data_IF_426285930692
#
_entry.id   IF_426285930692
#
_cell.length_a   1.000
_cell.length_b   1.000
_cell.length_c   1.000
_cell.angle_alpha   90.00
_cell.angle_beta   90.00
_cell.angle_gamma   90.00
#
_symmetry.space_group_name_H-M   'P 1'
#
loop_
_entity.id
_entity.type
_entity.pdbx_description
1 polymer ?
#
# COMPACT_ATOMS: atom_id res chain seq x y z
N UNK A 1 9.39 19.30 -13.40
CA UNK A 1 9.47 18.93 -11.85
C UNK A 1 9.92 17.19 -12.24
N UNK A 2 11.07 16.12 -12.13
CA UNK A 2 11.04 14.73 -11.67
C UNK A 2 10.70 13.92 -10.74
N UNK A 3 10.76 14.79 -9.53
CA UNK A 3 11.14 14.08 -8.45
C UNK A 3 10.27 13.31 -7.82
N UNK A 4 8.74 13.51 -8.43
CA UNK A 4 7.76 12.43 -8.21
C UNK A 4 7.99 11.26 -8.87
N UNK A 5 8.14 11.51 -10.11
CA UNK A 5 8.08 10.09 -10.87
C UNK A 5 10.00 8.93 -10.62
N UNK A 6 10.71 10.00 -10.03
CA UNK A 6 12.00 9.44 -9.50
C UNK A 6 11.64 8.46 -8.30
N UNK A 7 10.72 8.77 -7.22
CA UNK A 7 10.27 8.62 -6.24
C UNK A 7 9.44 7.07 -6.30
N UNK A 8 8.50 7.56 -7.31
CA UNK A 8 7.57 6.25 -7.55
C UNK A 8 8.25 4.97 -8.08
N UNK A 9 9.21 5.06 -8.83
CA UNK A 9 10.29 4.18 -9.24
C UNK A 9 11.12 3.85 -8.36
N UNK A 10 11.51 4.68 -7.45
CA UNK A 10 12.37 3.37 -6.60
C UNK A 10 11.58 2.88 -5.46
N UNK A 11 10.29 3.55 -5.11
CA UNK A 11 9.23 2.88 -4.69
C UNK A 11 8.82 1.37 -4.76
N UNK A 12 8.61 0.82 -6.58
CA UNK A 12 8.31 0.17 -7.31
C UNK A 12 9.10 -0.35 -6.88
N UNK A 13 10.62 -0.11 -7.16
CA UNK A 13 11.89 -0.98 -7.27
C UNK A 13 12.07 -2.18 -6.01
N UNK A 14 12.13 -1.32 -4.84
CA UNK A 14 11.93 -1.83 -3.45
C UNK A 14 10.67 -2.59 -3.04
N UNK A 15 9.63 -2.57 -3.79
CA UNK A 15 8.60 -3.57 -3.61
C UNK A 15 8.98 -4.58 -4.14
N UNK A 16 9.43 -4.69 -5.56
CA UNK A 16 9.99 -5.72 -6.47
C UNK A 16 10.94 -6.70 -5.89
N UNK A 17 11.90 -5.85 -4.94
CA UNK A 17 13.37 -6.75 -3.58
C UNK A 17 12.39 -7.51 -2.88
N UNK A 18 11.62 -7.01 -2.12
CA UNK A 18 10.29 -7.20 -0.95
C UNK A 18 10.13 -8.59 -1.82
N UNK A 19 9.47 -8.71 -2.47
CA UNK A 19 8.56 -9.63 -3.21
C UNK A 19 9.87 -10.64 -3.62
N UNK A 20 10.72 -10.52 -4.00
CA UNK A 20 11.73 -11.64 -4.66
C UNK A 20 12.23 -12.06 -2.82
N UNK A 21 12.42 -11.08 -2.04
CA UNK A 21 12.75 -11.68 -0.23
C UNK A 21 11.79 -12.48 -0.39
N UNK A 22 10.13 -12.81 -0.39
CA UNK A 22 8.87 -13.18 0.14
C UNK A 22 9.34 -14.63 -0.83
N UNK A 23 9.71 -14.65 -2.16
CA UNK A 23 10.13 -15.46 -2.44
C UNK A 23 11.17 -17.08 -2.35
N UNK A 24 11.98 -16.07 -1.45
CA UNK A 24 13.33 -16.73 -1.33
C UNK A 24 13.43 -17.44 0.45
N UNK A 25 12.56 -17.11 1.26
CA UNK A 25 12.53 -17.30 2.45
C UNK A 25 11.35 -18.31 2.90
N UNK A 26 11.89 -19.40 3.26
CA UNK A 26 10.65 -20.10 3.75
C UNK A 26 9.71 -19.74 5.27
N UNK A 27 8.65 -20.30 4.35
CA UNK A 27 7.08 -19.32 4.66
C UNK A 27 6.92 -17.54 4.68
N UNK A 28 7.77 -17.14 3.89
CA UNK A 28 8.29 -15.77 3.36
C UNK A 28 6.91 -15.49 2.37
N UNK A 29 6.19 -16.41 2.36
CA UNK A 29 4.77 -16.70 1.19
C UNK A 29 3.86 -14.99 1.16
N UNK A 30 3.61 -14.62 2.39
CA UNK A 30 2.75 -13.38 3.09
C UNK A 30 3.59 -12.18 2.62
N UNK A 31 5.37 -11.74 2.99
CA UNK A 31 6.08 -11.22 2.52
C UNK A 31 5.72 -10.50 1.46
N UNK A 32 5.58 -11.75 0.47
CA UNK A 32 5.53 -11.84 -1.31
C UNK A 32 4.33 -11.41 -1.54
N UNK A 33 2.70 -11.83 -0.88
CA UNK A 33 2.06 -11.43 -0.88
C UNK A 33 1.46 -9.62 -0.59
N UNK A 34 2.27 -9.37 0.51
CA UNK A 34 2.14 -7.85 1.02
C UNK A 34 2.78 -7.10 -0.16
N UNK A 35 4.46 -7.51 -0.47
CA UNK A 35 5.05 -6.71 -1.41
C UNK A 35 3.86 -6.79 -2.75
N UNK A 36 3.65 -7.63 -3.62
CA UNK A 36 2.15 -7.84 -4.62
C UNK A 36 1.21 -6.47 -4.50
N UNK A 37 0.75 -6.84 -3.46
CA UNK A 37 -0.68 -5.65 -3.04
C UNK A 37 0.13 -4.17 -3.20
N UNK A 38 1.16 -4.20 -2.74
CA UNK A 38 1.65 -2.72 -2.82
C UNK A 38 2.27 -1.94 -4.08
N UNK A 39 2.57 -3.27 -5.01
CA UNK A 39 2.45 -2.55 -6.23
C UNK A 39 1.41 -2.82 -6.75
N UNK A 40 0.80 -3.13 -6.84
CA UNK A 40 -1.03 -3.03 -7.15
C UNK A 40 -1.61 -1.92 -7.30
N UNK A 41 -1.23 -1.52 -6.16
CA UNK A 41 -1.48 -0.31 -5.36
C UNK A 41 -1.43 0.82 -6.10
N UNK A 42 0.00 1.04 -6.28
CA UNK A 42 1.23 2.19 -7.31
C UNK A 42 0.30 1.99 -8.99
N UNK A 43 0.35 0.69 -9.32
CA UNK A 43 0.31 0.78 -10.66
C UNK A 43 -1.49 0.99 -10.41
N UNK A 44 -2.49 0.74 -9.87
CA UNK A 44 -4.18 1.37 -9.68
C UNK A 44 -3.78 2.84 -9.69
N UNK A 45 -3.04 3.32 -8.56
CA UNK A 45 -2.89 4.77 -8.59
C UNK A 45 -2.32 5.45 -9.62
N UNK A 46 -1.48 4.90 -10.83
CA UNK A 46 -1.05 5.71 -12.03
C UNK A 46 -2.15 5.68 -13.14
N UNK A 47 -3.34 4.46 -12.94
CA UNK A 47 -3.79 4.47 -14.04
C UNK A 47 -5.47 5.01 -14.12
N UNK A 48 -5.74 5.79 -12.45
CA UNK A 48 -6.69 6.42 -12.60
C UNK A 48 -7.07 7.57 -13.35
N UNK A 49 -8.38 7.79 -13.18
CA UNK A 49 -8.93 8.89 -14.02
C UNK A 49 -9.35 9.69 -13.66
N UNK A 50 -9.28 9.83 -12.22
CA UNK A 50 -9.92 10.79 -11.02
C UNK A 50 -9.08 11.13 -9.89
N UNK A 51 -9.44 11.68 -8.78
CA UNK A 51 -8.57 11.62 -7.74
C UNK A 51 -7.22 11.39 -7.55
N UNK A 52 -6.32 11.63 -8.67
CA UNK A 52 -5.21 11.23 -8.86
C UNK A 52 -4.07 11.47 -7.73
N UNK A 53 -4.15 12.95 -7.08
CA UNK A 53 -3.65 12.88 -6.20
C UNK A 53 -3.74 12.27 -4.94
N UNK A 54 -4.66 11.97 -4.44
CA UNK A 54 -5.43 11.57 -3.27
C UNK A 54 -4.93 9.75 -3.45
N UNK A 55 -4.86 8.74 -5.04
CA UNK A 55 -4.60 7.77 -5.10
C UNK A 55 -3.09 7.88 -4.76
N UNK A 56 -2.38 8.71 -5.43
CA UNK A 56 -1.15 9.13 -5.13
C UNK A 56 -0.22 8.76 -3.79
N UNK A 57 -0.87 9.73 -2.88
CA UNK A 57 -0.41 9.78 -1.59
C UNK A 57 -0.71 8.50 -0.85
N UNK A 58 -2.48 7.99 -1.28
CA UNK A 58 -2.17 6.71 -0.46
C UNK A 58 -1.33 5.30 -0.83
N UNK A 59 -0.79 5.50 -2.53
CA UNK A 59 -0.15 4.27 -2.88
C UNK A 59 1.01 4.64 -2.37
N UNK A 60 1.41 5.64 -2.95
CA UNK A 60 2.96 6.56 -2.25
C UNK A 60 3.21 5.86 -0.48
N UNK A 61 2.08 6.11 0.61
CA UNK A 61 2.47 6.09 1.80
C UNK A 61 2.15 4.52 2.11
N UNK A 62 1.46 3.48 1.52
CA UNK A 62 1.24 2.28 1.37
C UNK A 62 2.61 1.75 0.95
N UNK A 63 3.45 1.97 0.00
CA UNK A 63 4.71 1.64 -0.69
C UNK A 63 5.78 2.02 0.38
N UNK A 64 5.36 3.28 1.15
CA UNK A 64 6.55 3.79 2.20
C UNK A 64 6.59 2.99 3.31
N UNK A 65 5.53 2.32 3.92
CA UNK A 65 5.51 1.45 4.97
C UNK A 65 6.10 0.02 4.47
N UNK A 66 5.43 -0.49 3.56
CA UNK A 66 6.06 -2.09 3.24
C UNK A 66 7.43 -1.70 2.87
N UNK A 67 7.95 -0.90 2.19
CA UNK A 67 9.86 -0.86 1.67
C UNK A 67 10.64 -0.89 3.10
N UNK A 68 9.98 -0.90 4.62
CA UNK A 68 10.63 -0.79 5.78
C UNK A 68 10.84 -2.57 6.16
N UNK A 69 9.96 -3.59 5.82
CA UNK A 69 10.27 -4.54 5.60
C UNK A 69 11.08 -5.14 4.96
N UNK A 70 11.65 -4.30 3.97
CA UNK A 70 13.22 -4.64 3.35
C UNK A 70 14.09 -4.95 4.23
N UNK A 71 13.86 -4.53 5.55
CA UNK A 71 15.14 -4.48 6.64
C UNK A 71 15.05 -6.25 7.21
N UNK A 72 14.17 -7.19 6.94
CA UNK A 72 14.05 -8.37 7.41
C UNK A 72 15.30 -9.53 6.70
N UNK A 73 15.98 -10.11 7.17
CA UNK A 73 16.91 -10.87 6.67
C UNK A 73 16.77 -11.49 5.67
N UNK A 74 17.70 -11.75 4.63
CA UNK A 74 17.83 -13.12 3.69
C UNK A 74 18.07 -14.06 4.51
N UNK A 75 17.05 -15.05 4.75
CA UNK A 75 17.17 -16.93 5.05
C UNK A 75 16.54 -16.73 7.13
N UNK A 76 16.26 -15.80 7.28
CA UNK A 76 15.77 -15.78 8.57
C UNK A 76 13.86 -16.02 8.83
N UNK A 77 13.72 -17.17 9.32
CA UNK A 77 12.27 -17.77 9.41
C UNK A 77 11.77 -16.51 9.90
N UNK A 78 10.30 -16.47 9.29
CA UNK A 78 9.25 -15.04 9.42
C UNK A 78 8.45 -16.09 11.61
N UNK A 79 8.78 -15.46 12.41
CA UNK A 79 8.11 -16.24 13.48
C UNK A 79 6.17 -15.82 13.28
N UNK A 80 5.95 -16.98 13.51
CA UNK A 80 4.35 -17.19 13.67
C UNK A 80 3.44 -15.76 13.66
N UNK A 81 4.18 -15.23 15.22
CA UNK A 81 3.36 -13.85 15.51
C UNK A 81 4.05 -12.73 14.59
N UNK A 82 5.08 -12.90 13.70
CA UNK A 82 5.48 -11.56 12.79
C UNK A 82 4.26 -11.93 11.12
N UNK A 83 4.04 -13.21 10.37
CA UNK A 83 2.87 -13.90 10.02
C UNK A 83 2.08 -13.53 10.66
N UNK A 84 1.07 -13.72 11.63
CA UNK A 84 0.16 -12.68 11.93
C UNK A 84 -0.52 -11.71 11.76
N UNK A 85 1.01 -10.91 12.00
CA UNK A 85 0.31 -9.12 12.09
C UNK A 85 0.68 -8.62 10.47
N UNK A 86 1.30 -9.65 9.39
CA UNK A 86 1.69 -9.11 8.46
C UNK A 86 0.47 -9.75 7.56
N UNK A 87 0.06 -11.01 7.92
CA UNK A 87 -1.77 -11.17 7.50
C UNK A 87 -2.91 -10.03 7.56
N UNK A 88 -2.79 -9.72 8.87
CA UNK A 88 -3.95 -8.92 9.32
C UNK A 88 -3.66 -6.84 8.68
N UNK A 89 -2.54 -6.83 8.55
CA UNK A 89 -1.75 -5.96 7.56
C UNK A 89 -2.16 -5.74 6.28
N UNK A 90 -1.92 -7.28 5.50
CA UNK A 90 -1.88 -7.34 4.23
C UNK A 90 -3.94 -7.18 3.65
N UNK A 91 -4.49 -7.75 4.84
CA UNK A 91 -5.68 -7.51 4.74
C UNK A 91 -6.47 -6.16 4.64
N UNK A 92 -5.87 -5.03 5.99
CA UNK A 92 -6.22 -3.94 5.34
C UNK A 92 -5.33 -3.23 4.11
N UNK A 93 -4.40 -3.69 3.25
CA UNK A 93 -3.79 -3.04 2.04
C UNK A 93 -4.78 -3.79 1.02
N UNK A 94 -5.86 -4.89 1.13
CA UNK A 94 -6.37 -5.31 0.41
C UNK A 94 -7.60 -4.16 0.34
N UNK A 95 -8.15 -4.06 1.32
CA UNK A 95 -9.36 -2.90 1.32
C UNK A 95 -8.60 -1.29 1.11
N UNK A 96 -7.18 -1.36 1.49
CA UNK A 96 -7.22 0.36 0.32
C UNK A 96 -6.72 -0.31 -0.64
N UNK A 97 -6.83 -0.90 -1.47
CA UNK A 97 -6.48 -1.15 -3.18
C UNK A 97 -7.79 -1.12 -3.23
N UNK A 98 -9.20 -1.48 -3.03
CA UNK A 98 -11.00 -1.52 -3.22
C UNK A 98 -11.08 0.29 -3.11
N UNK A 99 -10.84 0.62 -2.28
CA UNK A 99 -10.65 2.26 -1.85
C UNK A 99 -10.31 3.06 -3.04
N UNK A 100 -8.64 2.64 -3.35
CA UNK A 100 -8.49 3.54 -4.57
C UNK A 100 -8.87 3.26 -5.65
N UNK A 101 -9.29 1.67 -6.07
CA UNK A 101 -10.51 1.60 -7.19
C UNK A 101 -11.39 2.20 -7.06
N UNK A 102 -11.99 2.63 -6.25
CA UNK A 102 -13.35 3.17 -6.28
C UNK A 102 -13.26 4.53 -6.48
N UNK A 103 -12.22 5.77 -5.48
CA UNK A 103 -11.40 6.46 -5.59
C UNK A 103 -11.36 7.29 -7.26
N UNK A 104 -10.83 6.38 -7.81
CA UNK A 104 -10.55 6.43 -9.26
C UNK A 104 -11.01 6.12 -10.04
N UNK A 105 -12.63 5.45 -10.11
CA UNK A 105 -13.58 5.33 -10.79
C UNK A 105 -14.53 6.16 -10.76
N UNK A 106 -15.13 6.96 -9.51
CA UNK A 106 -16.19 7.16 -9.12
C UNK A 106 -16.70 8.68 -10.13
N UNK A 107 -18.47 8.11 -10.62
CA UNK A 107 -19.21 8.92 -11.91
C UNK A 107 -19.12 10.21 -11.37
N UNK A 108 -19.83 10.92 -12.25
CA UNK A 108 -20.08 11.98 -12.41
C UNK A 108 -21.61 12.68 -11.71
N UNK A 109 -22.25 11.92 -10.72
CA UNK A 109 -23.81 12.24 -10.21
C UNK A 109 -23.89 12.68 -9.62
N UNK A 110 -22.75 13.21 -8.03
CA UNK A 110 -23.13 13.48 -7.35
C UNK A 110 -22.16 15.24 -7.10
N UNK A 111 -22.99 15.75 -6.78
CA UNK A 111 -22.56 17.56 -6.50
C UNK A 111 -21.35 17.59 -6.51
N UNK A 112 -20.61 17.96 -7.36
CA UNK A 112 -19.13 18.31 -7.29
C UNK A 112 -18.08 18.76 -5.32
N UNK A 113 -19.03 19.83 -4.53
CA UNK A 113 -18.51 20.07 -3.53
C UNK A 113 -18.93 18.73 -2.25
N UNK A 114 -19.94 18.05 -2.22
CA UNK A 114 -20.16 17.05 -1.46
C UNK A 114 -19.43 16.00 -1.85
N UNK A 115 -18.54 15.85 -3.07
CA UNK A 115 -18.02 15.37 -3.37
C UNK A 115 -16.46 15.17 -3.01
N UNK A 116 -15.93 16.59 -2.96
CA UNK A 116 -14.42 17.03 -2.45
C UNK A 116 -14.04 16.59 -1.10
N UNK A 117 -15.28 16.74 -0.04
CA UNK A 117 -15.56 16.70 1.20
C UNK A 117 -15.50 15.07 1.29
N UNK A 118 -16.41 14.23 0.75
CA UNK A 118 -16.10 12.57 1.01
C UNK A 118 -14.84 12.15 0.22
N UNK A 119 -14.29 12.69 -1.05
CA UNK A 119 -12.76 11.62 -1.09
C UNK A 119 -11.73 12.38 -0.27
N UNK A 120 -11.48 13.58 0.59
CA UNK A 120 -11.05 14.11 1.69
C UNK A 120 -11.00 13.12 2.70
N UNK A 121 -12.54 12.96 3.31
CA UNK A 121 -12.50 12.13 4.23
C UNK A 121 -12.17 10.13 3.91
N UNK A 122 -12.46 10.05 2.80
CA UNK A 122 -12.27 8.54 2.57
C UNK A 122 -10.43 8.36 2.28
N UNK A 123 -9.70 9.67 1.73
CA UNK A 123 -8.28 9.77 1.60
C UNK A 123 -7.95 9.44 3.20
N UNK A 124 -8.31 10.47 3.95
CA UNK A 124 -7.62 10.00 5.39
C UNK A 124 -7.89 9.23 6.20
N UNK A 125 -9.08 8.73 6.01
CA UNK A 125 -9.39 7.10 6.56
C UNK A 125 -8.33 6.34 6.21
N UNK A 126 -7.99 6.03 4.49
CA UNK A 126 -7.11 5.13 3.95
C UNK A 126 -5.94 5.35 4.95
N UNK A 127 -5.16 6.76 5.05
CA UNK A 127 -4.00 6.85 5.58
C UNK A 127 -4.05 6.20 6.58
N UNK A 128 -4.99 6.73 7.53
CA UNK A 128 -5.45 6.49 8.82
C UNK A 128 -5.10 4.98 9.10
N UNK A 129 -5.95 4.09 8.50
CA UNK A 129 -5.92 2.76 8.38
C UNK A 129 -4.55 2.03 8.08
N UNK A 130 -4.05 2.91 7.26
CA UNK A 130 -2.38 2.43 7.35
C UNK A 130 -1.61 2.69 7.68
N UNK A 131 -1.96 4.19 8.86
CA UNK A 131 -1.11 3.77 10.14
C UNK A 131 -1.33 2.95 11.17
N UNK A 132 -2.01 2.74 11.23
CA UNK A 132 -2.58 2.10 12.41
C UNK A 132 -2.15 0.34 12.21
N UNK A 133 -2.33 0.02 10.62
CA UNK A 133 -2.22 -1.31 10.65
C UNK A 133 -0.57 -1.24 10.65
N UNK A 134 0.43 -0.20 10.15
CA UNK A 134 1.29 -0.63 10.17
C UNK A 134 1.93 -0.44 11.85
N UNK A 135 1.23 0.50 12.49
CA UNK A 135 1.86 0.40 13.90
C UNK A 135 1.94 -0.80 14.79
N UNK A 136 0.65 -1.60 14.46
CA UNK A 136 0.68 -2.79 15.04
C UNK A 136 1.35 -3.84 14.18
N UNK A 137 1.83 -4.03 13.53
CA UNK A 137 3.03 -4.45 12.19
C UNK A 137 4.32 -4.57 13.05
N UNK A 138 4.43 -3.41 13.55
CA UNK A 138 6.15 -3.36 13.66
C UNK A 138 6.03 -2.76 15.94
N UNK A 139 4.80 -3.24 16.10
CA UNK A 139 4.85 -3.49 17.74
C UNK A 139 5.31 -4.91 18.14
N UNK A 140 6.46 -4.55 18.78
CA UNK A 140 7.20 -5.79 19.31
C UNK A 140 6.85 -6.16 21.19
#
# INVERSE_FOLDING_TARGET
MPVAADVNANLLRNLKLLQSLGEAVPHGGILKAVAGIGITILETAERVRQNKEECADIARRAAEHISVLKRLDEGEELSDDLVERLERYHSVLKEILEKVERLGTAGPSWKRTLRALNVQDETKDCLNRLNEAYQILNHR
#
